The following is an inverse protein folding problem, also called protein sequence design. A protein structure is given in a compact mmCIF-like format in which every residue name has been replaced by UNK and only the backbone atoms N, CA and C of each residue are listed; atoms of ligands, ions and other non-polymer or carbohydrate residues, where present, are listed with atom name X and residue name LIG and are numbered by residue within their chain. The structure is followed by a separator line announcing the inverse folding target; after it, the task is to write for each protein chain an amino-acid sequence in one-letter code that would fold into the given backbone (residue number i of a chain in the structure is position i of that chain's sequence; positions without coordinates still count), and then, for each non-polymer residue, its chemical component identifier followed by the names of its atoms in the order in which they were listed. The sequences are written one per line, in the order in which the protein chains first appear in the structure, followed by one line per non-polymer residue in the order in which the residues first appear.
data_IF_181545099198
#
_entry.id   IF_181545099198
#
_cell.length_a   1.000
_cell.length_b   1.000
_cell.length_c   1.000
_cell.angle_alpha   90.00
_cell.angle_beta   90.00
_cell.angle_gamma   90.00
#
_symmetry.space_group_name_H-M   'P 1'
#
loop_
_entity.id
_entity.type
_entity.pdbx_description
1 polymer ?
#
# COMPACT_ATOMS: atom_id res chain seq x y z
N UNK A 1 -17.82 -12.15 24.69
CA UNK A 1 -16.41 -11.85 23.70
C UNK A 1 -16.04 -10.48 23.93
N UNK A 2 -15.05 -9.96 24.06
CA UNK A 2 -14.88 -8.87 24.38
C UNK A 2 -14.44 -8.67 23.01
N UNK A 3 -14.63 -7.12 22.53
CA UNK A 3 -14.51 -6.78 20.94
C UNK A 3 -12.97 -6.28 21.45
N UNK A 4 -11.76 -6.34 20.49
CA UNK A 4 -10.28 -6.40 20.88
C UNK A 4 -10.35 -4.45 20.54
N UNK A 5 -9.70 -3.93 21.64
CA UNK A 5 -9.29 -2.41 22.18
C UNK A 5 -8.90 -2.05 20.73
N UNK A 6 -9.06 -0.73 20.03
CA UNK A 6 -8.67 -0.06 19.04
C UNK A 6 -7.36 0.10 18.60
N UNK A 7 -6.38 0.27 20.06
CA UNK A 7 -5.51 0.58 20.20
C UNK A 7 -4.30 -1.15 20.21
N UNK A 8 -5.07 -2.06 20.95
CA UNK A 8 -4.83 -3.37 20.51
C UNK A 8 -4.76 -3.86 19.02
N UNK A 9 -5.90 -3.55 18.22
CA UNK A 9 -5.27 -3.56 16.80
C UNK A 9 -4.87 -3.20 16.25
N UNK A 10 -4.97 -1.68 16.01
CA UNK A 10 -3.59 -0.47 15.32
C UNK A 10 -1.86 -1.01 16.05
N UNK A 11 -1.53 -1.66 17.36
CA UNK A 11 -0.36 -1.86 17.52
C UNK A 11 -0.24 -3.46 16.91
N UNK A 12 -1.05 -3.93 16.88
CA UNK A 12 -0.80 -5.86 15.66
C UNK A 12 -0.95 -5.46 14.50
N UNK A 13 -1.41 -4.27 13.87
CA UNK A 13 -0.98 -4.18 12.16
C UNK A 13 -0.12 -3.88 12.08
N UNK A 14 0.38 -5.13 10.67
CA UNK A 14 1.69 -5.10 10.07
C UNK A 14 1.31 -4.24 9.20
N UNK A 15 2.67 -3.26 8.99
CA UNK A 15 2.55 -1.94 8.08
C UNK A 15 3.77 -2.72 6.84
N UNK A 16 4.31 -2.64 6.20
CA UNK A 16 5.29 -2.51 5.39
C UNK A 16 6.59 -1.78 5.66
N UNK A 17 7.42 -1.79 5.76
CA UNK A 17 8.72 -0.75 6.48
C UNK A 17 8.60 0.46 5.53
N UNK A 18 8.87 0.29 4.37
CA UNK A 18 8.41 0.81 3.08
C UNK A 18 7.04 2.20 3.02
N UNK A 19 6.10 1.73 3.64
CA UNK A 19 4.76 2.14 3.60
C UNK A 19 4.96 3.81 5.21
N UNK A 20 5.87 4.67 4.44
CA UNK A 20 6.15 5.39 5.29
C UNK A 20 4.49 6.51 6.24
N UNK A 21 4.07 6.56 5.10
CA UNK A 21 2.82 7.37 4.84
C UNK A 21 1.59 6.59 5.86
N UNK A 22 1.54 5.30 5.54
CA UNK A 22 0.76 4.25 6.62
C UNK A 22 1.37 4.12 7.98
N UNK A 23 2.95 3.76 8.14
CA UNK A 23 3.25 4.04 9.89
C UNK A 23 3.20 5.30 10.24
N UNK A 24 2.90 6.44 9.50
CA UNK A 24 2.40 7.92 10.41
C UNK A 24 1.08 7.29 10.69
N UNK A 25 0.15 7.33 9.35
CA UNK A 25 -1.41 7.36 9.97
C UNK A 25 -1.39 6.14 11.18
N UNK A 26 -1.23 4.92 11.30
CA UNK A 26 -1.18 3.99 12.36
C UNK A 26 -0.78 4.62 13.58
N UNK A 27 0.47 5.45 13.46
CA UNK A 27 0.74 6.35 14.64
C UNK A 27 0.08 7.70 15.36
N UNK A 28 -0.39 7.97 14.18
CA UNK A 28 -1.65 9.14 14.61
C UNK A 28 -2.56 8.78 15.17
N UNK A 29 -3.32 7.62 14.83
CA UNK A 29 -4.36 6.69 15.30
C UNK A 29 -4.39 6.32 16.38
N UNK A 30 -3.18 6.02 16.78
CA UNK A 30 -2.66 5.44 18.15
C UNK A 30 -2.83 6.44 19.12
N UNK A 31 -1.91 7.77 18.58
CA UNK A 31 -1.57 8.82 19.98
C UNK A 31 -3.29 9.36 19.89
N UNK A 32 -4.32 9.26 19.51
CA UNK A 32 -5.77 9.94 19.72
C UNK A 32 -7.01 8.73 19.60
N UNK A 33 -6.25 7.29 20.09
CA UNK A 33 -7.14 6.48 20.01
C UNK A 33 -8.65 6.89 21.30
N UNK A 34 -7.68 7.67 22.69
CA UNK A 34 -8.37 7.64 23.61
C UNK A 34 -9.01 8.64 23.46
N UNK A 35 -8.78 9.87 22.85
CA UNK A 35 -9.06 11.39 22.50
C UNK A 35 -9.98 12.10 21.41
N UNK A 36 -11.04 10.91 21.13
CA UNK A 36 -11.76 11.23 20.13
C UNK A 36 -12.48 12.79 19.62
N UNK A 37 -12.71 12.97 20.92
CA UNK A 37 -13.13 14.66 21.33
C UNK A 37 -12.53 15.54 20.88
N UNK A 38 -11.14 15.37 20.83
CA UNK A 38 -10.36 16.52 20.83
C UNK A 38 -9.77 16.21 19.41
N UNK A 39 -9.99 14.98 18.64
CA UNK A 39 -9.73 14.90 17.24
C UNK A 39 -10.63 15.83 16.47
N UNK A 40 -11.96 15.21 16.98
CA UNK A 40 -13.36 16.11 16.00
C UNK A 40 -13.47 17.26 16.34
N UNK A 41 -12.81 17.87 17.92
CA UNK A 41 -13.05 19.49 18.12
C UNK A 41 -11.77 20.59 17.49
N UNK A 42 -10.77 19.53 17.07
CA UNK A 42 -9.78 20.13 16.33
C UNK A 42 -9.40 20.22 14.27
N UNK A 43 -9.78 21.22 13.92
CA UNK A 43 -9.47 21.16 12.56
C UNK A 43 -8.54 20.87 12.20
N UNK A 44 -7.26 21.50 12.35
CA UNK A 44 -5.37 21.09 12.51
C UNK A 44 -5.57 19.28 12.45
N UNK A 45 -6.11 18.95 13.50
CA UNK A 45 -5.53 17.54 13.19
C UNK A 45 -6.77 16.73 12.25
N UNK A 46 -7.64 17.33 11.94
CA UNK A 46 -8.87 17.09 10.98
C UNK A 46 -7.55 17.02 9.56
N UNK A 47 -7.52 17.90 9.60
CA UNK A 47 -6.89 17.95 8.17
C UNK A 47 -5.30 16.80 8.02
N UNK A 48 -4.73 16.87 9.12
CA UNK A 48 -3.70 15.92 9.30
C UNK A 48 -3.90 14.51 9.38
N UNK A 49 -5.02 14.06 10.05
CA UNK A 49 -5.18 12.82 9.24
C UNK A 49 -5.98 12.27 7.63
N UNK A 50 -6.50 13.41 7.30
CA UNK A 50 -7.05 14.00 5.55
C UNK A 50 -5.80 13.55 4.71
N UNK A 51 -4.81 14.28 4.93
CA UNK A 51 -3.80 14.28 4.56
C UNK A 51 -2.67 12.85 4.80
N UNK A 52 -3.15 12.10 5.66
CA UNK A 52 -2.34 10.63 6.40
C UNK A 52 -2.97 9.99 5.56
N UNK A 53 -4.61 9.50 5.61
CA UNK A 53 -5.25 8.62 4.97
C UNK A 53 -4.95 8.63 3.37
N UNK A 54 -4.84 10.16 2.73
CA UNK A 54 -4.66 10.74 1.31
C UNK A 54 -3.08 9.45 1.18
N UNK A 55 -1.65 9.62 1.74
CA UNK A 55 -0.59 9.56 1.67
C UNK A 55 -0.70 7.37 1.80
N UNK A 56 -1.47 7.12 2.92
CA UNK A 56 -1.44 5.64 2.84
C UNK A 56 -1.99 5.48 1.68
N UNK A 57 -3.22 5.96 1.14
CA UNK A 57 -3.89 5.25 0.26
C UNK A 57 -3.39 5.32 -1.13
N UNK A 58 -2.89 6.64 -1.04
CA UNK A 58 -1.83 6.40 -2.47
C UNK A 58 -0.33 5.67 -2.84
N UNK A 59 -0.01 4.90 -1.24
CA UNK A 59 1.14 3.99 -0.85
C UNK A 59 0.80 2.59 -1.53
N UNK A 60 -0.30 2.27 -1.07
CA UNK A 60 -1.36 0.81 -1.67
C UNK A 60 -1.64 1.00 -3.13
N UNK A 61 -1.85 1.90 -3.52
CA UNK A 61 -2.04 2.12 -5.36
C UNK A 61 -0.53 1.90 -5.83
N UNK A 62 0.36 2.49 -5.58
CA UNK A 62 1.61 2.97 -6.24
C UNK A 62 2.12 1.31 -5.81
N UNK A 63 2.06 0.86 -4.49
CA UNK A 63 2.55 -0.88 -4.44
C UNK A 63 2.06 -1.60 -5.47
N UNK A 64 0.38 -1.55 -6.01
CA UNK A 64 -0.42 -2.70 -6.29
C UNK A 64 0.22 -2.19 -8.34
N UNK A 65 0.34 -0.96 -8.00
CA UNK A 65 0.54 -0.42 -9.68
C UNK A 65 2.30 -0.87 -10.10
N UNK A 66 2.97 -0.87 -9.21
CA UNK A 66 4.67 -1.55 -9.02
C UNK A 66 4.21 -3.45 -9.26
N UNK A 67 3.36 -3.86 -8.76
CA UNK A 67 3.37 -5.62 -8.64
C UNK A 67 2.59 -5.24 -10.14
N UNK A 68 1.59 -4.87 -11.01
CA UNK A 68 0.96 -4.93 -11.95
C UNK A 68 2.25 -4.85 -13.44
N UNK A 69 2.79 -3.68 -12.80
CA UNK A 69 3.95 -3.64 -14.40
C UNK A 69 5.36 -4.63 -14.26
N UNK A 70 5.17 -4.75 -13.54
CA UNK A 70 6.19 -6.62 -12.79
C UNK A 70 6.04 -7.56 -13.43
N UNK A 71 4.49 -7.88 -13.62
CA UNK A 71 3.83 -9.08 -13.95
C UNK A 71 3.79 -8.96 -15.28
N UNK A 72 2.97 -7.25 -15.73
CA UNK A 72 3.09 -7.15 -17.57
C UNK A 72 4.72 -7.38 -18.33
N UNK A 73 5.58 -6.74 -17.68
CA UNK A 73 6.99 -7.14 -18.16
C UNK A 73 7.30 -8.18 -18.30
N UNK A 74 7.08 -9.68 -17.09
CA UNK A 74 7.34 -10.78 -17.08
C UNK A 74 6.65 -11.44 -18.16
N UNK A 75 5.30 -11.33 -18.14
CA UNK A 75 4.47 -11.58 -19.58
C UNK A 75 5.06 -11.67 -20.47
N UNK A 76 5.29 -9.68 -21.06
CA UNK A 76 5.98 -9.23 -22.29
C UNK A 76 7.22 -10.24 -22.95
N UNK A 77 8.11 -10.22 -21.85
CA UNK A 77 9.48 -10.76 -21.98
C UNK A 77 9.37 -12.17 -22.13
N UNK A 78 8.28 -13.50 -21.39
CA UNK A 78 8.04 -14.54 -21.88
C UNK A 78 7.31 -14.49 -23.53
N UNK A 79 6.68 -14.11 -23.89
CA UNK A 79 6.13 -13.48 -25.39
C UNK A 79 7.05 -13.31 -26.12
N UNK A 80 7.95 -12.11 -25.78
CA UNK A 80 8.92 -12.33 -27.09
C UNK A 80 10.00 -12.88 -27.02
N UNK A 81 10.41 -13.73 -26.32
CA UNK A 81 11.25 -14.82 -26.08
C UNK A 81 10.95 -16.24 -27.17
N UNK A 82 9.67 -16.11 -26.66
CA UNK A 82 8.54 -17.39 -27.48
C UNK A 82 9.10 -17.11 -28.92
N UNK A 83 8.24 -15.78 -29.56
CA UNK A 83 8.44 -15.28 -31.33
C UNK A 83 9.96 -15.73 -31.46
N UNK A 84 11.15 -15.32 -31.10
CA UNK A 84 12.18 -15.24 -30.59
C UNK A 84 12.72 -17.06 -30.72
N UNK A 85 12.67 -17.94 -30.53
CA UNK A 85 12.49 -19.07 -30.71
C UNK A 85 11.67 -19.50 -31.97
N UNK A 86 10.54 -19.23 -31.85
CA UNK A 86 9.84 -19.53 -33.34
C UNK A 86 10.79 -19.28 -34.44
N UNK A 87 10.98 -17.89 -34.53
CA UNK A 87 11.83 -17.41 -36.36
C UNK A 87 13.10 -17.89 -36.40
N UNK A 88 13.92 -17.89 -35.09
CA UNK A 88 14.96 -19.19 -35.45
C UNK A 88 14.49 -20.25 -36.04
N UNK A 89 13.82 -21.09 -35.48
CA UNK A 89 13.32 -22.06 -35.76
C UNK A 89 13.27 -22.08 -37.34
N UNK A 90 12.41 -21.26 -37.87
CA UNK A 90 11.92 -21.21 -39.60
C UNK A 90 13.05 -20.55 -40.31
N UNK A 91 14.37 -20.26 -39.48
CA UNK A 91 15.07 -20.24 -40.37
C UNK A 91 16.34 -20.77 -40.62
N UNK A 92 16.14 -21.87 -40.01
CA UNK A 92 16.79 -22.81 -39.76
C UNK A 92 16.20 -24.65 -40.50
N UNK A 93 14.92 -23.99 -41.20
CA UNK A 93 14.46 -25.19 -41.77
C UNK A 93 14.57 -24.57 -43.45
#
# INVERSE_FOLDING_TARGET
MTSPDMATILRQMKVPERMTGSHALRNFLLTYVDDEDTLANNQERLKQLNGLLILSHLEVVNALGALEESAAQQHYGKFRAELDKRTKKRRWF
#
